data_IF_659734334762
#
_entry.id   IF_659734334762
#
_cell.length_a   1.000
_cell.length_b   1.000
_cell.length_c   1.000
_cell.angle_alpha   90.00
_cell.angle_beta   90.00
_cell.angle_gamma   90.00
#
_symmetry.space_group_name_H-M   'P 1'
#
loop_
_entity.id
_entity.type
_entity.pdbx_description
1 polymer ?
#
# COMPACT_ATOMS: atom_id res chain seq x y z
N UNK A 1 -10.66 24.52 38.68
CA UNK A 1 -11.46 24.16 37.16
C UNK A 1 -10.93 25.15 36.38
N UNK A 2 -10.75 26.73 36.84
CA UNK A 2 -10.56 27.11 35.44
C UNK A 2 -8.64 26.26 35.19
N UNK A 3 -7.80 26.49 36.20
CA UNK A 3 -6.84 25.42 35.44
C UNK A 3 -6.45 24.32 34.69
N UNK A 4 -7.71 23.54 34.70
CA UNK A 4 -7.68 22.13 33.54
C UNK A 4 -8.20 22.95 32.47
N UNK A 5 -9.21 23.38 32.55
CA UNK A 5 -9.64 23.79 31.07
C UNK A 5 -8.42 24.71 30.36
N UNK A 6 -8.30 25.87 31.15
CA UNK A 6 -6.74 26.19 30.17
C UNK A 6 -5.72 25.37 29.60
N UNK A 7 -5.45 24.53 30.30
CA UNK A 7 -4.85 23.31 30.05
C UNK A 7 -5.50 22.18 28.66
N UNK A 8 -6.54 21.76 28.99
CA UNK A 8 -7.08 21.40 27.93
C UNK A 8 -6.87 22.13 26.69
N UNK A 9 -7.84 23.08 26.58
CA UNK A 9 -7.36 24.13 25.59
C UNK A 9 -6.12 24.38 24.60
N UNK A 10 -5.33 24.53 25.59
CA UNK A 10 -3.75 24.27 24.94
C UNK A 10 -3.65 22.78 24.23
N UNK A 11 -3.71 21.79 24.78
CA UNK A 11 -3.45 20.99 24.33
C UNK A 11 -4.10 20.32 23.14
N UNK A 12 -5.64 20.66 22.80
CA UNK A 12 -6.38 20.60 21.70
C UNK A 12 -5.84 21.85 20.31
N UNK A 13 -5.09 22.80 20.93
CA UNK A 13 -4.38 23.88 20.05
C UNK A 13 -2.85 22.97 19.07
N UNK A 14 -2.59 22.76 20.30
CA UNK A 14 -0.77 21.91 19.60
C UNK A 14 -1.46 20.44 18.74
N UNK A 15 -2.68 19.85 19.40
CA UNK A 15 -2.90 19.01 18.19
C UNK A 15 -3.21 19.47 17.13
N UNK A 16 -4.30 20.53 16.68
CA UNK A 16 -4.10 21.19 15.70
C UNK A 16 -3.39 21.49 14.90
N UNK A 17 -2.57 22.07 15.13
CA UNK A 17 -1.27 22.72 14.57
C UNK A 17 -0.56 21.22 13.71
N UNK A 18 -0.44 20.69 14.43
CA UNK A 18 0.01 19.11 14.24
C UNK A 18 -0.45 18.33 12.92
N UNK A 19 -1.46 18.64 13.43
CA UNK A 19 -2.97 17.93 11.97
C UNK A 19 -2.72 19.16 10.87
N UNK A 20 -2.34 19.92 11.09
CA UNK A 20 -2.58 21.13 9.96
C UNK A 20 -1.32 20.40 9.22
N UNK A 21 -0.09 20.34 9.43
CA UNK A 21 1.15 20.08 9.08
C UNK A 21 0.83 18.71 8.18
N UNK A 22 0.21 17.59 9.03
CA UNK A 22 0.12 16.77 8.53
C UNK A 22 -0.86 16.22 7.28
N UNK A 23 -2.49 17.36 7.17
CA UNK A 23 -2.93 17.49 6.28
C UNK A 23 -2.95 18.64 4.91
N UNK A 24 -2.09 19.66 5.66
CA UNK A 24 -1.11 20.52 5.08
C UNK A 24 -0.37 20.29 3.84
N UNK A 25 -0.46 19.78 3.15
CA UNK A 25 0.68 19.38 1.79
C UNK A 25 0.17 20.12 0.90
N UNK A 26 0.90 21.32 0.41
CA UNK A 26 0.67 22.11 -0.45
C UNK A 26 1.35 21.72 -1.95
N UNK A 27 0.43 21.32 -2.91
CA UNK A 27 0.69 19.94 -3.69
C UNK A 27 1.05 21.23 -5.07
N UNK A 28 2.53 21.23 -5.08
CA UNK A 28 3.38 22.06 -6.15
C UNK A 28 2.76 21.94 -7.43
N UNK A 29 1.83 22.50 -7.68
CA UNK A 29 1.26 22.99 -9.38
C UNK A 29 2.36 23.79 -9.53
N UNK A 30 3.87 23.37 -10.51
CA UNK A 30 4.21 23.64 -11.54
C UNK A 30 3.59 23.62 -12.69
N UNK A 31 2.61 25.04 -12.50
CA UNK A 31 2.25 25.10 -13.94
C UNK A 31 2.91 25.23 -15.16
N UNK A 32 3.50 24.34 -15.72
CA UNK A 32 3.95 24.77 -17.58
C UNK A 32 2.91 24.35 -18.11
N UNK A 33 1.95 25.17 -19.03
CA UNK A 33 0.75 24.68 -20.14
C UNK A 33 1.71 24.53 -20.51
N UNK A 34 2.43 23.36 -21.37
CA UNK A 34 2.40 23.03 -22.91
C UNK A 34 1.13 21.96 -23.61
N UNK A 35 0.04 22.08 -24.55
CA UNK A 35 -0.78 21.64 -25.19
C UNK A 35 -0.48 20.21 -25.57
N UNK A 36 -1.23 19.58 -25.36
CA UNK A 36 -1.29 18.46 -26.70
C UNK A 36 0.06 17.73 -27.26
N UNK A 37 -0.10 16.45 -25.77
CA UNK A 37 0.91 15.35 -26.75
C UNK A 37 0.20 13.74 -26.94
N UNK A 38 -0.26 13.55 -28.09
CA UNK A 38 -0.65 12.27 -27.67
C UNK A 38 -1.08 11.20 -26.47
N UNK A 39 -1.44 10.51 -26.84
CA UNK A 39 -1.75 9.43 -26.19
C UNK A 39 -0.78 8.39 -26.46
N UNK A 40 0.10 8.60 -24.86
CA UNK A 40 0.76 7.22 -25.40
C UNK A 40 0.58 6.20 -24.50
N UNK A 41 -0.33 5.64 -24.75
CA UNK A 41 -0.56 4.32 -24.09
C UNK A 41 0.50 3.90 -23.52
N UNK A 42 1.16 4.08 -22.55
CA UNK A 42 1.98 3.45 -21.63
C UNK A 42 1.61 1.82 -21.18
N UNK A 43 1.70 1.05 -22.18
CA UNK A 43 1.02 -0.69 -21.94
C UNK A 43 1.78 -0.97 -20.63
N UNK A 44 1.74 -0.43 -19.62
CA UNK A 44 2.38 -1.34 -18.63
C UNK A 44 0.61 -2.23 -18.13
N UNK A 45 0.88 -3.39 -18.45
CA UNK A 45 0.00 -4.00 -18.55
C UNK A 45 -0.26 -4.35 -16.72
N UNK A 46 -1.75 -3.67 -16.39
CA UNK A 46 -2.14 -3.99 -14.87
C UNK A 46 -2.14 -4.86 -14.35
N UNK A 47 -1.12 -4.91 -13.51
CA UNK A 47 -0.98 -6.38 -12.22
C UNK A 47 -2.40 -6.65 -11.56
N UNK A 48 -3.19 -5.31 -11.55
CA UNK A 48 -4.52 -6.02 -11.17
C UNK A 48 -5.55 -6.29 -12.10
N UNK A 49 -5.90 -7.43 -11.93
CA UNK A 49 -7.03 -8.16 -13.13
C UNK A 49 -7.87 -7.60 -12.01
N UNK A 50 -8.56 -6.90 -11.20
CA UNK A 50 -9.76 -6.03 -11.35
C UNK A 50 -9.51 -4.70 -10.79
N UNK A 51 -10.37 -4.01 -10.69
CA UNK A 51 -10.39 -2.13 -10.18
C UNK A 51 -10.16 -2.52 -8.57
N UNK A 52 -9.36 -1.42 -8.41
CA UNK A 52 -9.29 -1.58 -6.63
C UNK A 52 -10.66 -1.35 -6.09
N UNK A 53 -11.39 -0.79 -6.42
CA UNK A 53 -12.29 -0.60 -5.57
C UNK A 53 -13.35 -2.09 -5.36
N UNK A 54 -13.00 -2.91 -6.49
CA UNK A 54 -13.89 -4.14 -5.62
C UNK A 54 -12.88 -5.52 -5.62
N UNK A 55 -11.61 -5.31 -5.11
CA UNK A 55 -10.62 -5.78 -4.51
C UNK A 55 -11.24 -6.11 -3.31
N UNK A 56 -11.62 -5.65 -2.20
CA UNK A 56 -12.39 -5.83 -1.40
C UNK A 56 -13.62 -6.61 -1.13
N UNK A 57 -14.36 -6.86 -2.36
CA UNK A 57 -15.24 -7.48 -2.63
C UNK A 57 -15.51 -9.02 -3.14
N UNK A 58 -14.46 -8.87 -3.52
CA UNK A 58 -13.07 -10.34 -4.01
C UNK A 58 -13.03 -11.07 -2.76
N UNK A 59 -12.16 -10.33 -1.29
CA UNK A 59 -11.93 -11.14 -0.59
C UNK A 59 -13.09 -11.22 0.05
N UNK A 60 -12.93 -13.15 -0.08
CA UNK A 60 -14.29 -13.54 1.14
C UNK A 60 -13.59 -13.29 2.14
N UNK A 61 -14.77 -13.03 3.51
CA UNK A 61 -14.46 -13.11 4.59
C UNK A 61 -13.66 -13.82 5.32
N UNK A 62 -13.60 -15.31 4.51
CA UNK A 62 -12.21 -16.19 5.53
C UNK A 62 -10.86 -16.22 4.55
N UNK A 63 -11.10 -15.27 3.40
CA UNK A 63 -9.83 -15.12 2.79
C UNK A 63 -9.10 -14.16 3.76
N UNK A 64 -10.04 -13.02 4.11
CA UNK A 64 -9.45 -11.97 4.64
C UNK A 64 -9.19 -12.42 6.29
N UNK A 65 -10.25 -13.23 6.65
CA UNK A 65 -9.06 -13.75 7.90
C UNK A 65 -8.14 -14.49 7.84
N UNK A 66 -7.70 -15.29 6.95
CA UNK A 66 -6.53 -15.53 6.62
C UNK A 66 -5.42 -14.85 6.47
N UNK A 67 -5.49 -13.84 5.54
CA UNK A 67 -4.73 -12.97 5.30
C UNK A 67 -4.48 -12.25 6.44
N UNK A 68 -5.14 -11.85 6.99
CA UNK A 68 -5.00 -10.75 8.40
C UNK A 68 -3.91 -11.92 9.59
N UNK A 69 -4.69 -13.06 9.85
CA UNK A 69 -3.84 -14.28 10.56
C UNK A 69 -2.30 -13.96 9.87
N UNK A 70 -2.09 -14.35 8.61
CA UNK A 70 -0.99 -14.73 8.26
C UNK A 70 -0.11 -13.33 8.46
N UNK A 71 -0.51 -12.64 7.77
CA UNK A 71 0.22 -11.05 8.30
C UNK A 71 0.25 -10.67 9.74
N UNK A 72 -0.42 -11.20 10.33
CA UNK A 72 -0.23 -11.20 11.93
C UNK A 72 1.03 -11.95 12.84
N UNK A 73 1.53 -12.85 11.67
CA UNK A 73 2.97 -12.86 12.53
C UNK A 73 4.28 -12.27 12.12
N UNK A 74 3.78 -11.18 11.11
CA UNK A 74 5.04 -10.18 10.87
C UNK A 74 5.61 -9.49 12.08
N UNK A 75 7.02 -8.86 11.96
CA UNK A 75 6.78 -8.28 12.89
C UNK A 75 5.92 -6.77 12.58
N UNK A 76 6.11 -5.84 13.84
CA UNK A 76 5.30 -4.44 13.79
C UNK A 76 6.48 -3.42 12.66
N UNK A 77 7.60 -3.61 12.45
CA UNK A 77 8.58 -2.73 11.63
C UNK A 77 8.31 -3.89 10.32
N UNK A 78 8.01 -4.99 9.90
CA UNK A 78 7.68 -5.42 8.76
C UNK A 78 6.53 -4.93 8.41
N UNK A 79 5.43 -4.89 9.24
CA UNK A 79 3.91 -4.36 8.26
C UNK A 79 3.79 -2.84 8.50
N UNK A 80 5.07 -1.95 8.96
CA UNK A 80 4.97 -0.78 8.88
C UNK A 80 5.83 -0.78 7.02
N UNK A 81 6.80 -1.75 6.67
CA UNK A 81 7.22 -1.52 5.49
C UNK A 81 6.29 -1.25 4.56
N UNK A 82 5.32 -2.84 4.70
CA UNK A 82 4.09 -3.35 4.00
C UNK A 82 3.20 -2.23 3.77
N UNK A 83 2.74 -1.33 4.69
CA UNK A 83 2.35 0.01 4.44
C UNK A 83 3.00 1.11 3.87
N UNK A 84 4.19 1.02 4.23
CA UNK A 84 4.79 1.99 3.19
C UNK A 84 4.97 1.54 1.42
N UNK A 85 5.40 0.47 1.18
CA UNK A 85 4.97 0.02 0.01
C UNK A 85 3.94 0.26 -0.98
N UNK A 86 2.73 -0.16 -0.01
CA UNK A 86 1.17 0.12 -0.65
C UNK A 86 1.18 1.65 -1.32
N UNK A 87 1.56 2.59 -0.16
CA UNK A 87 2.02 3.96 -0.96
C UNK A 87 3.08 4.65 -2.03
N UNK A 88 4.11 3.81 -2.20
CA UNK A 88 4.56 3.73 -3.05
C UNK A 88 4.27 4.65 -4.34
N UNK A 89 4.43 5.31 -4.82
CA UNK A 89 3.98 5.61 -6.38
C UNK A 89 4.41 5.01 -7.26
N UNK A 90 5.37 4.44 -7.41
CA UNK A 90 5.42 2.93 -8.55
C UNK A 90 4.62 1.97 -7.95
N UNK A 91 3.54 1.61 -8.21
CA UNK A 91 2.93 0.57 -7.56
C UNK A 91 3.47 -1.11 -7.80
N UNK A 92 4.09 -1.20 -9.32
CA UNK A 92 5.31 -2.10 -9.14
C UNK A 92 5.83 -2.65 -8.43
N UNK A 93 6.41 -1.76 -8.53
CA UNK A 93 7.48 -1.48 -7.53
C UNK A 93 7.15 -2.12 -5.99
N UNK A 94 6.18 -1.02 -5.62
CA UNK A 94 5.36 -1.81 -4.23
C UNK A 94 4.77 -2.98 -4.24
N UNK A 95 3.97 -3.66 -4.98
CA UNK A 95 3.75 -4.90 -4.94
C UNK A 95 4.84 -5.80 -4.96
N UNK A 96 6.05 -5.70 -6.11
CA UNK A 96 7.58 -6.23 -5.73
C UNK A 96 8.06 -6.06 -4.29
N UNK A 97 8.34 -5.03 -4.09
CA UNK A 97 8.84 -5.36 -2.36
C UNK A 97 7.81 -6.17 -1.47
N UNK A 98 6.70 -5.47 -1.41
CA UNK A 98 5.59 -6.70 -0.52
C UNK A 98 6.37 -7.83 -0.82
N UNK A 99 6.24 -8.70 -2.15
CA UNK A 99 5.95 -9.88 -2.20
C UNK A 99 7.70 -10.51 -1.70
N UNK A 100 8.22 -9.54 -1.87
CA UNK A 100 10.26 -9.53 -1.61
C UNK A 100 9.76 -9.69 0.10
N UNK A 101 9.57 -8.92 0.44
CA UNK A 101 9.37 -9.02 2.11
C UNK A 101 9.03 -10.56 2.44
N UNK A 102 7.37 -10.39 2.30
CA UNK A 102 6.69 -11.85 2.72
C UNK A 102 7.22 -12.84 2.19
N UNK A 103 8.14 -13.37 0.86
CA UNK A 103 8.80 -14.31 0.77
C UNK A 103 9.95 -14.80 2.05
N UNK A 104 10.85 -13.92 2.58
CA UNK A 104 11.45 -13.52 3.29
C UNK A 104 11.55 -13.89 4.69
N UNK A 105 10.29 -13.33 5.24
CA UNK A 105 10.05 -13.55 6.31
C UNK A 105 8.68 -14.31 6.67
N UNK A 106 7.69 -14.65 5.80
CA UNK A 106 7.05 -16.49 6.00
C UNK A 106 7.28 -17.52 5.66
N UNK A 107 6.76 -18.52 6.39
CA UNK A 107 7.19 -19.78 5.79
C UNK A 107 6.31 -20.03 4.28
N UNK A 108 7.19 -21.17 3.75
CA UNK A 108 6.49 -21.35 2.98
C UNK A 108 4.91 -21.43 2.41
N UNK A 109 4.65 -22.42 3.12
CA UNK A 109 2.94 -22.65 3.35
C UNK A 109 2.26 -21.65 3.56
N UNK A 110 2.70 -20.26 4.27
CA UNK A 110 1.62 -19.44 5.09
C UNK A 110 2.39 -18.21 3.33
N UNK A 111 3.34 -18.34 2.80
CA UNK A 111 3.39 -17.67 1.42
C UNK A 111 2.92 -18.19 0.06
N UNK A 112 2.70 -19.20 0.36
CA UNK A 112 1.82 -19.77 -0.69
C UNK A 112 0.27 -19.56 -0.82
N UNK A 113 -0.36 -19.53 0.57
CA UNK A 113 -1.81 -19.40 0.68
C UNK A 113 -2.06 -17.41 0.55
N UNK A 114 -0.62 -17.11 0.64
CA UNK A 114 -0.87 -15.44 0.57
C UNK A 114 -1.03 -15.04 -1.15
N UNK A 115 -0.34 -16.01 -2.15
CA UNK A 115 0.01 -16.09 -3.43
C UNK A 115 -1.59 -16.85 -3.95
N UNK A 116 -2.31 -17.49 -3.50
CA UNK A 116 -3.79 -18.31 -3.59
C UNK A 116 -4.56 -16.93 -3.19
N UNK A 117 -4.69 -16.62 -2.42
CA UNK A 117 -5.74 -15.17 -1.70
C UNK A 117 -5.53 -13.94 -2.89
N UNK A 118 -4.09 -13.41 -3.24
CA UNK A 118 -3.52 -12.72 -3.93
C UNK A 118 -4.32 -12.82 -5.00
N UNK A 119 -4.27 -14.13 -6.12
CA UNK A 119 -4.16 -14.17 -7.46
C UNK A 119 -5.76 -14.30 -7.61
N UNK A 120 -6.73 -13.91 -6.80
CA UNK A 120 -8.03 -13.69 -6.94
C UNK A 120 -8.03 -12.27 -7.34
N UNK A 121 -7.20 -11.61 -7.30
CA UNK A 121 -6.87 -10.02 -8.09
C UNK A 121 -6.19 -9.19 -8.23
N UNK A 122 -4.77 -10.19 -8.29
CA UNK A 122 -2.76 -9.80 -9.29
C UNK A 122 -2.95 -10.98 -9.94
N UNK A 123 -2.14 -10.51 -11.17
CA UNK A 123 -1.96 -11.33 -12.30
C UNK A 123 -0.67 -11.61 -11.36
N UNK A 124 -0.65 -13.05 -10.65
CA UNK A 124 0.70 -13.86 -10.28
C UNK A 124 1.93 -13.89 -11.13
N UNK A 125 1.56 -14.20 -12.52
CA UNK A 125 1.97 -14.39 -13.74
C UNK A 125 3.12 -13.27 -13.85
N UNK A 126 2.70 -11.74 -14.37
CA UNK A 126 3.45 -10.58 -14.04
C UNK A 126 3.92 -10.25 -12.96
N UNK A 127 3.36 -10.53 -11.04
CA UNK A 127 4.24 -10.88 -10.25
C UNK A 127 5.53 -11.66 -9.89
N UNK A 128 4.97 -13.23 -10.78
CA UNK A 128 6.27 -13.56 -10.39
C UNK A 128 7.67 -13.20 -11.33
N UNK A 129 7.09 -12.64 -12.99
CA UNK A 129 8.26 -12.03 -13.37
C UNK A 129 8.62 -10.82 -12.66
N UNK A 130 7.66 -9.59 -12.12
CA UNK A 130 8.81 -8.78 -10.90
C UNK A 130 9.40 -8.99 -10.16
N UNK A 131 9.64 -10.80 -9.87
CA UNK A 131 10.59 -10.78 -8.70
C UNK A 131 11.47 -11.68 -9.11
N UNK A 132 11.58 -12.21 -11.06
CA UNK A 132 12.82 -12.68 -11.77
C UNK A 132 13.46 -11.62 -11.93
N UNK A 133 12.97 -10.69 -12.25
CA UNK A 133 14.21 -9.34 -13.16
C UNK A 133 15.07 -8.95 -12.03
N UNK A 134 15.46 -9.49 -10.78
CA UNK A 134 16.18 -8.98 -9.93
C UNK A 134 17.38 -9.76 -9.72
N UNK A 135 17.38 -10.85 -10.56
CA UNK A 135 18.41 -11.53 -10.59
C UNK A 135 19.18 -11.44 -11.62
N UNK A 136 19.60 -10.14 -12.31
CA UNK A 136 20.87 -9.68 -13.13
C UNK A 136 21.27 -9.09 -11.90
#
# INVERSE_FOLDING_TARGET
>A
MKKVFIFIVVMVALLLNVYLIFYWYPEEKNSNKEEISKETVSYTQSIYKVDKNDILKQLQTEDKKNFESILGKLSAFDLGKIKEYIQDSDEQKGIKNIFVLLKKRLTNEDYEKIKEISSKFLDMNAVDQLLENNYV
#
